data_IF_899846148911
#
_entry.id   IF_899846148911
#
_cell.length_a   1.000
_cell.length_b   1.000
_cell.length_c   1.000
_cell.angle_alpha   90.00
_cell.angle_beta   90.00
_cell.angle_gamma   90.00
#
_symmetry.space_group_name_H-M   'P 1'
#
loop_
_entity.id
_entity.type
_entity.pdbx_description
1 polymer ?
#
# COMPACT_ATOMS: atom_id res chain seq x y z
N UNK A 1 -4.16 -15.41 2.23
CA UNK A 1 -3.46 -14.21 2.00
C UNK A 1 -2.38 -14.55 0.37
N UNK A 2 -2.75 -14.75 -0.47
CA UNK A 2 -1.44 -15.16 -1.71
C UNK A 2 -1.99 -14.23 -2.34
N UNK A 3 -3.15 -13.48 -2.47
CA UNK A 3 -3.62 -12.74 -3.38
C UNK A 3 -2.92 -11.39 -3.72
N UNK A 4 -2.50 -10.58 -2.87
CA UNK A 4 -2.03 -9.03 -2.64
C UNK A 4 -0.29 -9.92 -3.18
N UNK A 5 0.37 -10.81 -2.82
CA UNK A 5 1.85 -10.75 -3.02
C UNK A 5 1.77 -10.93 -4.69
N UNK A 6 1.40 -11.84 -5.18
CA UNK A 6 0.62 -12.24 -6.92
C UNK A 6 0.50 -10.83 -7.45
N UNK A 7 0.05 -10.16 -6.78
CA UNK A 7 -0.31 -8.77 -7.20
C UNK A 7 0.90 -7.79 -7.07
N UNK A 8 1.75 -8.20 -6.24
CA UNK A 8 2.71 -7.17 -6.00
C UNK A 8 3.64 -7.50 -7.53
N UNK A 9 4.26 -9.24 -7.61
CA UNK A 9 4.51 -9.26 -8.19
C UNK A 9 4.24 -9.05 -9.84
N UNK A 10 3.46 -8.90 -10.04
CA UNK A 10 2.46 -8.57 -11.31
C UNK A 10 2.96 -7.42 -11.62
N UNK A 11 2.71 -6.46 -10.76
CA UNK A 11 3.18 -5.10 -10.61
C UNK A 11 4.31 -4.70 -10.99
N UNK A 12 5.97 -5.60 -10.48
CA UNK A 12 6.84 -5.46 -10.61
C UNK A 12 7.26 -6.15 -11.59
N UNK A 13 6.29 -7.58 -12.36
CA UNK A 13 7.01 -7.12 -13.48
C UNK A 13 6.81 -6.63 -14.55
N UNK A 14 5.43 -5.82 -14.52
CA UNK A 14 4.98 -5.12 -15.51
C UNK A 14 5.97 -4.21 -15.73
N UNK A 15 6.71 -3.40 -14.51
CA UNK A 15 8.04 -2.53 -14.24
C UNK A 15 8.93 -2.73 -14.94
N UNK A 16 9.85 -4.21 -14.89
CA UNK A 16 10.89 -5.01 -15.48
C UNK A 16 10.47 -5.34 -16.78
N UNK A 17 9.29 -5.01 -17.72
CA UNK A 17 9.10 -5.17 -19.12
C UNK A 17 9.00 -4.33 -19.52
N UNK A 18 9.27 -2.97 -18.62
CA UNK A 18 9.32 -1.58 -19.25
C UNK A 18 7.81 -0.66 -19.49
N UNK A 19 6.45 -2.00 -18.91
CA UNK A 19 5.32 -1.08 -18.84
C UNK A 19 4.99 -0.11 -17.37
N UNK A 20 4.66 1.39 -17.77
CA UNK A 20 4.27 1.78 -16.26
C UNK A 20 2.83 1.47 -15.71
N UNK A 21 3.15 0.81 -14.97
CA UNK A 21 1.85 0.29 -13.94
C UNK A 21 1.14 1.79 -13.99
N UNK A 22 -0.27 2.11 -13.66
CA UNK A 22 -1.27 3.29 -13.93
C UNK A 22 -1.61 3.57 -12.30
N UNK A 23 -2.34 3.87 -12.48
CA UNK A 23 -2.78 5.08 -11.04
C UNK A 23 -4.09 3.82 -10.38
N UNK A 24 -4.78 2.93 -11.56
CA UNK A 24 -5.84 2.10 -11.07
C UNK A 24 -5.19 1.04 -10.16
N UNK A 25 -3.87 0.81 -10.66
CA UNK A 25 -2.98 -0.83 -10.57
C UNK A 25 -2.81 -0.56 -8.94
N UNK A 26 -2.52 0.69 -9.16
CA UNK A 26 -1.23 0.93 -7.40
C UNK A 26 -2.95 1.40 -6.25
N UNK A 27 -3.54 2.06 -6.96
CA UNK A 27 -5.15 2.07 -5.70
C UNK A 27 -5.43 0.92 -5.49
N UNK A 28 -5.32 0.05 -6.24
CA UNK A 28 -6.04 -1.00 -5.73
C UNK A 28 -5.22 -2.09 -4.71
N UNK A 29 -3.78 -2.49 -5.19
CA UNK A 29 -2.72 -2.81 -4.30
C UNK A 29 -2.72 -2.34 -2.89
N UNK A 30 -2.32 -0.97 -2.98
CA UNK A 30 -2.61 0.01 -1.44
C UNK A 30 -3.82 -0.39 -1.16
N UNK A 31 -5.04 -0.36 -0.99
CA UNK A 31 -6.22 -0.56 -0.92
C UNK A 31 -5.76 -2.53 -0.19
N UNK A 32 -5.96 -2.94 -1.00
CA UNK A 32 -5.82 -4.45 -0.26
C UNK A 32 -4.71 -4.49 0.65
N UNK A 33 -3.60 -4.21 0.50
CA UNK A 33 -2.39 -3.92 1.66
C UNK A 33 -2.64 -3.18 2.87
N UNK A 34 -3.79 -2.13 2.63
CA UNK A 34 -4.56 -1.58 3.91
C UNK A 34 -5.36 -2.39 4.45
N UNK A 35 -6.39 -2.82 3.90
CA UNK A 35 -7.81 -3.47 4.17
C UNK A 35 -7.77 -5.15 4.73
N UNK A 36 -6.69 -5.77 3.74
CA UNK A 36 -6.75 -6.95 3.91
C UNK A 36 -5.45 -7.56 4.12
N UNK A 37 -4.05 -6.75 4.42
CA UNK A 37 -2.50 -7.53 4.60
C UNK A 37 -2.34 -6.43 6.10
N UNK A 38 -3.20 -5.46 6.48
CA UNK A 38 -2.93 -4.48 7.26
C UNK A 38 -1.46 -4.09 7.03
N UNK A 39 -1.14 -4.20 6.52
CA UNK A 39 0.55 -3.86 5.86
C UNK A 39 1.03 -2.68 5.33
N UNK A 40 0.53 -1.69 6.52
CA UNK A 40 0.41 0.10 6.02
C UNK A 40 2.02 0.63 5.67
N UNK A 41 2.78 -0.54 6.10
CA UNK A 41 4.69 -0.22 5.52
C UNK A 41 4.88 -0.21 4.06
N UNK A 42 4.05 -1.47 3.33
CA UNK A 42 4.79 -1.76 1.87
C UNK A 42 3.65 -0.79 1.00
N UNK A 43 2.50 -0.51 1.83
CA UNK A 43 1.14 0.60 0.89
C UNK A 43 2.18 2.05 1.04
N UNK A 44 2.56 2.51 1.88
CA UNK A 44 2.92 3.59 2.10
C UNK A 44 4.48 3.58 0.83
N UNK A 45 5.21 2.37 0.82
CA UNK A 45 6.49 2.58 -0.34
C UNK A 45 5.37 2.52 -1.68
N UNK A 46 4.65 1.88 -2.33
CA UNK A 46 4.14 1.86 -3.14
C UNK A 46 3.60 3.05 -3.52
N UNK A 47 2.89 4.22 -2.46
CA UNK A 47 2.33 5.80 -2.43
C UNK A 47 3.54 6.01 -3.12
N UNK A 48 4.94 6.59 -2.10
CA UNK A 48 5.95 7.05 -2.79
C UNK A 48 6.54 6.63 -4.12
N UNK A 49 6.72 5.42 -4.65
CA UNK A 49 6.95 4.74 -5.88
C UNK A 49 5.87 5.63 -7.13
N UNK A 50 4.60 5.82 -7.03
CA UNK A 50 3.47 6.24 -7.48
C UNK A 50 3.38 7.66 -7.38
N UNK A 51 4.07 8.11 -6.15
CA UNK A 51 4.34 9.64 -6.28
C UNK A 51 5.34 10.35 -7.45
N UNK A 52 6.68 9.43 -7.19
CA UNK A 52 7.75 9.31 -7.70
C UNK A 52 7.76 9.30 -9.11
N UNK A 53 6.54 8.39 -9.52
CA UNK A 53 6.25 8.08 -11.00
C UNK A 53 5.74 9.21 -12.15
N UNK A 54 5.26 10.07 -10.97
CA UNK A 54 4.18 11.45 -11.63
C UNK A 54 2.79 11.28 -11.43
N UNK A 55 2.34 10.28 -11.23
CA UNK A 55 0.92 9.77 -10.81
C UNK A 55 0.38 10.51 -9.21
N UNK A 56 -0.56 10.84 -9.28
CA UNK A 56 -1.23 11.06 -8.09
C UNK A 56 -2.20 10.41 -7.23
N UNK A 57 -2.14 9.89 -5.98
CA UNK A 57 -3.41 8.89 -5.43
C UNK A 57 -4.79 9.74 -5.42
N UNK A 58 -5.94 9.34 -5.29
CA UNK A 58 -7.03 9.81 -4.85
C UNK A 58 -6.63 10.00 -3.27
N UNK A 59 -7.52 11.12 -2.84
CA UNK A 59 -7.51 11.75 -1.18
C UNK A 59 -7.63 10.63 -0.45
N UNK A 60 -8.87 9.49 -0.68
CA UNK A 60 -8.99 8.61 0.08
C UNK A 60 -8.40 7.41 0.27
N UNK A 61 -7.47 7.04 -0.54
CA UNK A 61 -6.30 5.94 -0.45
C UNK A 61 -5.13 6.88 0.39
N UNK A 62 -4.59 7.71 0.03
CA UNK A 62 -3.53 8.32 1.60
C UNK A 62 -4.33 7.83 2.85
N UNK A 63 -5.63 8.76 3.17
CA UNK A 63 -6.10 8.42 4.12
C UNK A 63 -6.27 7.40 4.56
N UNK A 64 -6.08 6.38 4.47
CA UNK A 64 -6.29 4.69 4.82
C UNK A 64 -5.17 4.53 4.86
N UNK A 65 -4.31 4.69 4.53
CA UNK A 65 -2.51 4.51 4.89
C UNK A 65 -2.71 5.05 6.36
N UNK A 66 -2.76 6.11 6.27
CA UNK A 66 -2.55 6.81 7.59
C UNK A 66 -3.48 6.13 8.89
N UNK A 67 -4.81 6.03 8.76
CA UNK A 67 -5.67 5.24 9.58
C UNK A 67 -4.72 3.35 9.92
N UNK A 68 -4.55 2.93 8.99
CA UNK A 68 -3.83 1.80 9.81
C UNK A 68 -2.92 1.82 10.23
N UNK A 69 -1.55 2.80 10.04
CA UNK A 69 -0.42 3.41 10.60
C UNK A 69 -1.21 3.70 12.02
N UNK A 70 -1.93 4.25 12.09
CA UNK A 70 -2.37 4.90 13.66
C UNK A 70 -2.87 3.58 14.53
N UNK A 71 -3.73 2.53 13.83
CA UNK A 71 -4.51 1.43 14.44
C UNK A 71 -2.91 0.45 14.84
N UNK A 72 -2.09 0.28 13.83
CA UNK A 72 -0.83 0.05 14.41
C UNK A 72 -0.03 0.16 15.86
N UNK A 73 0.18 1.39 15.69
CA UNK A 73 1.06 2.79 16.30
C UNK A 73 0.00 2.29 17.96
N UNK A 74 -1.21 2.42 18.27
CA UNK A 74 -2.25 2.11 19.18
C UNK A 74 -2.21 0.78 19.85
N UNK A 75 -2.12 -0.29 19.18
CA UNK A 75 -2.00 -1.61 19.69
C UNK A 75 -0.55 -1.73 20.13
N UNK A 76 0.57 -1.18 19.72
CA UNK A 76 1.90 -1.22 20.62
C UNK A 76 1.96 -0.46 21.61
N UNK A 77 1.20 0.31 21.64
CA UNK A 77 0.78 1.08 23.10
C UNK A 77 0.04 0.10 24.17
N UNK A 78 -1.09 -0.42 23.52
CA UNK A 78 -1.60 -0.81 24.45
C UNK A 78 -1.28 -1.63 25.09
N UNK A 79 0.02 -3.27 24.09
CA UNK A 79 0.61 -4.34 25.07
C UNK A 79 1.82 -3.24 26.16
N UNK A 80 1.93 -2.40 25.90
CA UNK A 80 3.10 -1.75 27.19
C UNK A 80 2.44 -1.64 28.59
N UNK A 81 1.47 -1.28 28.65
CA UNK A 81 0.75 -0.67 29.45
C UNK A 81 -0.30 -1.94 30.54
N UNK A 82 -0.33 -3.20 30.08
CA UNK A 82 -0.20 -4.33 30.73
C UNK A 82 0.70 -5.18 31.60
#
# INVERSE_FOLDING_TARGET
MEEFEKALECLNEMKEDGMQPNMDEYNKLIQSLCLKALDWRTAEKLLKEMDDSGLRLKGITRSLIAAVKELEMESSKASQET
#
